data_IF_301667642521
#
_entry.id   IF_301667642521
#
_cell.length_a   1.000
_cell.length_b   1.000
_cell.length_c   1.000
_cell.angle_alpha   90.00
_cell.angle_beta   90.00
_cell.angle_gamma   90.00
#
_symmetry.space_group_name_H-M   'P 1'
#
loop_
_entity.id
_entity.type
_entity.pdbx_description
1 polymer ?
#
# COMPACT_ATOMS: atom_id res chain seq x y z
N UNK A 1 -18.52 -39.62 19.26
CA UNK A 1 -18.74 -39.44 17.49
C UNK A 1 -17.79 -38.70 17.08
N UNK A 2 -17.40 -39.73 16.02
CA UNK A 2 -16.44 -39.28 15.16
C UNK A 2 -17.12 -37.93 14.02
N UNK A 3 -16.41 -36.86 14.15
CA UNK A 3 -16.56 -36.05 12.78
C UNK A 3 -16.58 -36.03 11.29
N UNK A 4 -17.27 -37.15 10.57
CA UNK A 4 -17.01 -37.13 9.48
C UNK A 4 -16.79 -36.08 9.16
N UNK A 5 -15.68 -35.66 8.79
CA UNK A 5 -15.51 -34.26 7.58
C UNK A 5 -14.83 -34.47 6.05
N UNK A 6 -15.45 -33.47 5.47
CA UNK A 6 -15.38 -34.41 3.82
C UNK A 6 -14.13 -33.40 3.27
N UNK A 7 -12.63 -33.96 3.23
CA UNK A 7 -11.27 -33.01 2.86
C UNK A 7 -12.00 -32.24 1.80
N UNK A 8 -12.41 -33.11 0.76
CA UNK A 8 -12.07 -32.46 -0.88
C UNK A 8 -12.75 -31.01 -0.95
N UNK A 9 -14.17 -30.77 0.54
CA UNK A 9 -14.79 -29.40 0.48
C UNK A 9 -13.57 -28.56 1.12
N UNK A 10 -12.95 -28.91 2.15
CA UNK A 10 -12.02 -27.96 2.83
C UNK A 10 -11.06 -27.54 2.17
N UNK A 11 -10.36 -28.57 1.05
CA UNK A 11 -9.48 -28.03 0.57
C UNK A 11 -10.13 -27.25 -0.53
N UNK A 12 -11.13 -27.51 -1.48
CA UNK A 12 -11.72 -26.24 -1.85
C UNK A 12 -11.88 -24.39 -1.54
N UNK A 13 -12.56 -24.72 -0.18
CA UNK A 13 -12.56 -23.89 0.66
C UNK A 13 -11.19 -22.77 0.89
N UNK A 14 -10.46 -23.51 1.19
CA UNK A 14 -8.89 -23.01 1.21
C UNK A 14 -8.57 -22.63 0.09
N UNK A 15 -8.52 -23.18 -1.19
CA UNK A 15 -8.39 -22.46 -2.18
C UNK A 15 -9.11 -21.29 -3.17
N UNK A 16 -10.18 -20.93 -2.62
CA UNK A 16 -11.29 -20.11 -2.60
C UNK A 16 -11.20 -18.88 -1.47
N UNK A 17 -10.27 -19.14 -0.60
CA UNK A 17 -10.10 -18.26 0.60
C UNK A 17 -8.57 -17.49 0.13
N UNK A 18 -7.50 -18.18 -0.30
CA UNK A 18 -6.46 -18.21 -0.88
C UNK A 18 -6.32 -17.13 -2.03
N UNK A 19 -7.33 -17.48 -2.93
CA UNK A 19 -8.07 -16.52 -4.20
C UNK A 19 -8.45 -15.29 -4.23
N UNK A 20 -9.05 -15.23 -3.00
CA UNK A 20 -9.67 -13.99 -2.55
C UNK A 20 -8.53 -13.19 -2.21
N UNK A 21 -7.52 -13.72 -0.96
CA UNK A 21 -6.96 -12.94 -0.82
C UNK A 21 -5.95 -12.21 -1.27
N UNK A 22 -5.53 -12.84 -2.51
CA UNK A 22 -4.72 -12.79 -3.42
C UNK A 22 -5.66 -11.44 -4.52
N UNK A 23 -6.69 -11.43 -4.42
CA UNK A 23 -7.83 -10.94 -5.51
C UNK A 23 -8.23 -9.53 -4.64
N UNK A 24 -8.08 -9.22 -3.70
CA UNK A 24 -7.96 -8.19 -2.55
C UNK A 24 -6.57 -7.04 -2.67
N UNK A 25 -5.77 -8.20 -2.50
CA UNK A 25 -3.93 -7.54 -2.58
C UNK A 25 -3.91 -7.23 -4.36
N UNK A 26 -4.36 -7.55 -4.84
CA UNK A 26 -4.17 -6.91 -6.64
C UNK A 26 -5.04 -6.01 -6.64
N UNK A 27 -6.59 -5.89 -5.89
CA UNK A 27 -7.39 -5.01 -5.72
C UNK A 27 -6.63 -3.80 -5.12
N UNK A 28 -5.86 -3.56 -4.12
CA UNK A 28 -5.48 -2.46 -3.32
C UNK A 28 -4.34 -2.15 -4.57
N UNK A 29 -3.38 -3.05 -4.93
CA UNK A 29 -2.64 -2.29 -5.79
C UNK A 29 -2.92 -1.93 -7.45
N UNK A 30 -3.67 -2.63 -8.18
CA UNK A 30 -4.04 -2.44 -9.33
C UNK A 30 -5.15 -1.73 -9.46
N UNK A 31 -6.18 -1.82 -8.34
CA UNK A 31 -7.01 -0.42 -8.03
C UNK A 31 -7.98 0.72 -8.15
N UNK A 32 -6.48 1.10 -7.61
CA UNK A 32 -5.49 2.41 -7.43
C UNK A 32 -5.59 3.01 -9.50
N UNK A 33 -6.82 3.30 -9.88
CA UNK A 33 -6.69 4.34 -10.98
C UNK A 33 -5.38 4.84 -11.10
N UNK A 34 -5.22 4.98 -12.56
CA UNK A 34 -4.21 5.95 -13.12
C UNK A 34 -4.37 7.66 -12.44
N UNK A 35 -5.41 7.87 -12.13
CA UNK A 35 -6.24 9.07 -11.79
C UNK A 35 -6.05 9.20 -10.56
N UNK A 36 -6.62 7.99 -9.52
CA UNK A 36 -6.25 8.17 -8.29
C UNK A 36 -4.72 8.20 -7.46
N UNK A 37 -3.63 7.33 -8.60
CA UNK A 37 -2.42 7.60 -8.32
C UNK A 37 -1.67 9.18 -8.45
N UNK A 38 -2.24 10.20 -9.76
CA UNK A 38 -1.86 11.06 -9.90
C UNK A 38 -2.36 12.37 -8.78
N UNK A 39 -3.90 11.95 -8.21
CA UNK A 39 -3.98 12.89 -7.15
C UNK A 39 -3.37 12.81 -6.01
N UNK A 40 -3.46 11.59 -5.45
CA UNK A 40 -2.46 11.04 -4.49
C UNK A 40 -0.98 11.65 -4.47
N UNK A 41 0.15 11.44 -5.39
CA UNK A 41 1.45 11.87 -5.95
C UNK A 41 1.41 13.95 -5.90
N UNK A 42 -0.22 14.19 -6.48
CA UNK A 42 0.40 15.81 -6.04
C UNK A 42 -0.24 15.96 -5.09
N UNK A 43 -1.17 15.38 -4.26
CA UNK A 43 -1.45 16.25 -3.00
C UNK A 43 -0.13 15.33 -2.18
N UNK A 44 0.34 14.58 -2.70
CA UNK A 44 1.86 14.12 -1.82
C UNK A 44 2.77 15.37 -1.79
N UNK A 45 2.92 15.76 -3.13
CA UNK A 45 4.17 16.87 -3.63
C UNK A 45 3.53 17.97 -2.66
N UNK A 46 2.06 18.33 -3.08
CA UNK A 46 1.62 19.76 -2.21
C UNK A 46 2.08 19.76 -0.56
N UNK A 47 2.09 18.61 0.16
CA UNK A 47 2.25 18.22 1.51
C UNK A 47 3.94 18.82 1.72
N UNK A 48 4.87 17.77 0.53
CA UNK A 48 6.09 18.12 1.05
C UNK A 48 6.37 19.58 0.61
N UNK A 49 6.10 19.93 -0.75
CA UNK A 49 6.63 21.57 -0.75
C UNK A 49 5.99 22.34 0.63
N UNK A 50 5.01 22.43 0.99
CA UNK A 50 4.40 23.04 2.49
C UNK A 50 5.62 22.66 3.62
N UNK A 51 5.66 21.68 4.15
CA UNK A 51 6.74 20.72 4.75
C UNK A 51 8.02 21.49 4.84
N UNK A 52 8.84 22.04 2.96
CA UNK A 52 9.78 22.22 2.86
C UNK A 52 9.72 23.92 3.04
N UNK A 53 8.40 24.37 2.60
CA UNK A 53 8.37 25.94 2.90
C UNK A 53 8.12 26.32 4.42
N UNK A 54 8.16 25.67 5.43
CA UNK A 54 7.90 25.57 7.15
C UNK A 54 9.26 25.00 7.35
N UNK A 55 9.98 24.36 6.84
CA UNK A 55 11.63 24.04 6.67
C UNK A 55 11.99 25.14 7.15
N UNK A 56 12.35 25.79 8.45
CA UNK A 56 13.29 27.10 9.48
C UNK A 56 14.27 25.78 9.63
N UNK A 57 15.47 25.97 8.41
CA UNK A 57 16.61 25.37 7.95
C UNK A 57 17.59 26.10 9.64
N UNK A 58 17.95 25.05 10.36
CA UNK A 58 18.63 25.07 11.34
C UNK A 58 20.11 24.53 10.44
N UNK A 59 21.10 25.66 9.61
CA UNK A 59 22.13 25.00 8.77
C UNK A 59 22.33 23.81 9.52
N UNK A 60 22.84 22.54 8.91
CA UNK A 60 23.39 21.63 9.42
C UNK A 60 25.11 22.02 8.76
N UNK A 61 25.88 21.99 9.65
CA UNK A 61 27.54 22.61 8.84
C UNK A 61 28.17 21.64 8.27
N UNK A 62 27.49 20.89 7.15
CA UNK A 62 28.23 19.72 6.56
C UNK A 62 28.11 19.88 4.85
N UNK A 63 27.69 21.54 4.58
CA UNK A 63 27.02 21.01 3.68
C UNK A 63 28.24 23.00 2.79
N UNK A 64 29.42 22.84 4.08
CA UNK A 64 31.18 23.97 3.84
C UNK A 64 31.93 23.29 3.31
N UNK A 65 31.93 23.38 1.97
CA UNK A 65 33.44 23.44 1.10
C UNK A 65 33.76 22.06 0.72
N UNK A 66 35.17 22.53 -0.27
CA UNK A 66 34.88 23.48 -0.98
C UNK A 66 34.71 23.24 -2.22
#
# INVERSE_FOLDING_TARGET
MAEIINLTRFRKQKARADKRSGADANAARFGRSKAQRALEAAEAEKTRDHLDAHRRDKPAPDDAAP
#
